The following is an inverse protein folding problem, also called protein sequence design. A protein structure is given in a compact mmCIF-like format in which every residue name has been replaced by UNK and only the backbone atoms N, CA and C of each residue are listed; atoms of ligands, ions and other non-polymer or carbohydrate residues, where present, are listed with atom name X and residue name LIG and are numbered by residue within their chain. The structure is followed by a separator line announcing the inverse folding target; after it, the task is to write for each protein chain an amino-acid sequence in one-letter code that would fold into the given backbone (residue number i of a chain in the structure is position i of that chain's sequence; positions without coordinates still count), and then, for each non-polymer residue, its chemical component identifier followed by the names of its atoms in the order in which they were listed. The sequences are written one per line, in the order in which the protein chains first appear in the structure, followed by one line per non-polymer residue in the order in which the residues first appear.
data_IF_000561689447
#
_entry.id   IF_000561689447
#
_cell.length_a   1.000
_cell.length_b   1.000
_cell.length_c   1.000
_cell.angle_alpha   90.00
_cell.angle_beta   90.00
_cell.angle_gamma   90.00
#
_symmetry.space_group_name_H-M   'P 1'
#
loop_
_entity.id
_entity.type
_entity.pdbx_description
1 polymer ?
#
# COMPACT_ATOMS: atom_id res chain seq x y z
N UNK A 1 37.38 -32.36 -21.12
CA UNK A 1 35.91 -33.08 -22.05
C UNK A 1 35.19 -31.83 -21.28
N UNK A 2 34.80 -30.55 -22.05
CA UNK A 2 34.14 -29.47 -21.62
C UNK A 2 32.70 -29.97 -22.35
N UNK A 3 31.92 -29.78 -21.80
CA UNK A 3 29.98 -29.54 -21.96
C UNK A 3 29.80 -28.43 -22.32
N UNK A 4 29.87 -27.35 -23.09
CA UNK A 4 29.82 -26.39 -23.60
C UNK A 4 28.12 -26.82 -23.94
N UNK A 5 27.01 -26.32 -22.95
CA UNK A 5 25.59 -26.37 -23.20
C UNK A 5 25.12 -25.22 -23.54
N UNK A 6 25.00 -25.49 -24.78
CA UNK A 6 24.11 -24.07 -25.79
C UNK A 6 22.95 -23.65 -25.35
N UNK A 7 22.58 -22.44 -25.02
CA UNK A 7 21.33 -21.63 -24.36
C UNK A 7 20.51 -21.47 -25.31
N UNK A 8 19.25 -22.14 -25.49
CA UNK A 8 18.44 -21.57 -26.89
C UNK A 8 17.38 -21.26 -25.86
N UNK A 9 17.41 -19.58 -26.35
CA UNK A 9 16.09 -18.66 -26.28
C UNK A 9 15.21 -19.06 -26.79
N UNK A 10 14.25 -19.67 -27.03
CA UNK A 10 13.24 -19.28 -27.69
C UNK A 10 12.23 -18.51 -26.93
N UNK A 11 11.64 -17.46 -27.11
CA UNK A 11 11.10 -16.58 -27.27
C UNK A 11 9.86 -16.54 -27.80
N UNK A 12 8.44 -17.02 -27.06
CA UNK A 12 7.24 -17.24 -28.53
C UNK A 12 6.20 -16.59 -27.35
N UNK A 13 5.86 -15.31 -28.38
CA UNK A 13 4.83 -14.66 -27.89
C UNK A 13 3.24 -15.11 -28.18
N UNK A 14 2.45 -15.93 -27.30
CA UNK A 14 1.27 -16.19 -27.36
C UNK A 14 0.32 -15.24 -27.17
N UNK A 15 -0.45 -14.68 -28.04
CA UNK A 15 -1.92 -14.11 -27.83
C UNK A 15 -2.75 -14.56 -27.93
N UNK A 16 -3.17 -14.80 -26.28
CA UNK A 16 -4.64 -16.01 -26.27
C UNK A 16 -5.51 -14.70 -26.27
N UNK A 17 -6.86 -14.68 -26.95
CA UNK A 17 -8.17 -14.09 -27.13
C UNK A 17 -9.20 -14.88 -26.55
N UNK A 18 -9.31 -14.77 -25.05
CA UNK A 18 -11.24 -15.51 -24.67
C UNK A 18 -11.81 -14.10 -24.66
N UNK A 19 -12.88 -14.13 -25.29
CA UNK A 19 -14.12 -13.30 -24.75
C UNK A 19 -13.40 -11.54 -24.61
N UNK A 20 -13.08 -10.67 -25.79
CA UNK A 20 -12.37 -9.22 -25.61
C UNK A 20 -11.82 -9.43 -24.73
N UNK A 21 -10.68 -10.12 -24.32
CA UNK A 21 -9.22 -9.95 -23.01
C UNK A 21 -8.03 -10.05 -24.16
N UNK A 22 -7.40 -9.51 -23.92
CA UNK A 22 -5.72 -9.84 -24.61
C UNK A 22 -4.72 -10.21 -23.29
N UNK A 23 -4.54 -11.44 -23.40
CA UNK A 23 -3.38 -11.69 -22.52
C UNK A 23 -2.15 -11.70 -23.21
N UNK A 24 -1.02 -11.35 -22.82
CA UNK A 24 0.22 -11.47 -23.38
C UNK A 24 1.25 -12.39 -22.29
N UNK A 25 1.37 -13.74 -22.63
CA UNK A 25 2.19 -14.77 -21.87
C UNK A 25 3.58 -14.94 -22.59
N UNK A 26 4.64 -14.44 -21.60
CA UNK A 26 6.25 -15.31 -22.14
C UNK A 26 6.12 -16.11 -21.87
N UNK A 27 6.57 -16.92 -22.66
CA UNK A 27 7.06 -18.57 -22.35
C UNK A 27 8.52 -18.82 -22.13
N UNK A 28 8.69 -19.38 -21.45
CA UNK A 28 9.82 -20.15 -21.11
C UNK A 28 9.99 -21.19 -20.85
N UNK A 29 10.72 -22.06 -22.23
CA UNK A 29 11.18 -23.31 -21.69
C UNK A 29 12.61 -23.57 -21.00
N UNK A 30 12.52 -24.32 -19.56
CA UNK A 30 13.92 -24.51 -19.16
C UNK A 30 13.75 -26.32 -18.73
N UNK A 31 14.32 -26.90 -19.19
CA UNK A 31 14.36 -28.55 -18.95
C UNK A 31 13.09 -29.35 -18.92
N UNK A 32 12.68 -29.04 -20.41
CA UNK A 32 11.20 -30.06 -20.54
C UNK A 32 9.72 -29.28 -19.85
N UNK A 33 10.20 -28.18 -19.01
CA UNK A 33 9.16 -27.46 -18.00
C UNK A 33 8.75 -26.29 -18.50
N UNK A 34 7.39 -26.40 -18.73
CA UNK A 34 6.74 -24.55 -19.28
C UNK A 34 6.51 -23.54 -18.16
N UNK A 35 7.33 -22.61 -18.38
CA UNK A 35 6.90 -21.73 -17.09
C UNK A 35 5.97 -20.54 -18.52
N UNK A 36 4.78 -20.50 -17.67
CA UNK A 36 4.24 -19.02 -17.83
C UNK A 36 4.33 -17.75 -16.88
N UNK A 37 5.34 -16.94 -17.64
CA UNK A 37 5.37 -15.61 -16.76
C UNK A 37 4.23 -15.15 -16.66
N UNK A 38 3.17 -14.75 -16.40
CA UNK A 38 1.72 -14.07 -16.36
C UNK A 38 2.61 -12.47 -16.50
N UNK A 39 3.11 -11.69 -17.38
CA UNK A 39 3.72 -10.29 -17.29
C UNK A 39 1.35 -9.13 -17.21
N UNK A 40 1.45 -9.29 -15.99
CA UNK A 40 0.41 -7.83 -16.21
C UNK A 40 1.46 -6.56 -16.59
N UNK A 41 0.32 -6.68 -17.60
CA UNK A 41 0.47 -5.64 -18.89
C UNK A 41 0.15 -4.13 -18.28
N UNK A 42 0.68 -3.44 -17.80
CA UNK A 42 0.04 -1.99 -17.19
C UNK A 42 -0.62 -1.59 -18.12
N UNK A 43 -1.90 -1.39 -17.77
CA UNK A 43 -2.96 -0.59 -17.95
C UNK A 43 -2.50 0.88 -18.02
N UNK A 44 -2.42 1.33 -19.72
CA UNK A 44 -1.85 2.58 -19.82
C UNK A 44 -3.51 3.66 -19.25
N UNK A 45 -3.80 3.62 -17.71
CA UNK A 45 -4.60 4.68 -17.22
C UNK A 45 -4.71 6.20 -17.38
N UNK A 46 -5.17 6.74 -18.00
CA UNK A 46 -5.21 8.50 -17.96
C UNK A 46 -5.59 8.60 -16.57
N UNK A 47 -4.53 9.32 -15.81
CA UNK A 47 -5.26 9.87 -14.24
C UNK A 47 -5.84 10.93 -14.58
N UNK A 48 -7.19 10.66 -14.11
CA UNK A 48 -8.21 11.95 -13.96
C UNK A 48 -8.31 12.48 -12.58
N UNK A 49 -7.33 13.39 -12.41
CA UNK A 49 -7.45 13.88 -10.69
C UNK A 49 -9.17 14.70 -10.62
N UNK A 50 -9.74 15.02 -11.59
CA UNK A 50 -11.25 15.07 -11.96
C UNK A 50 -11.59 14.40 -10.74
N UNK A 51 -11.84 12.82 -10.54
CA UNK A 51 -12.69 11.86 -10.57
C UNK A 51 -11.48 11.10 -9.18
N UNK A 52 -11.91 11.90 -7.92
CA UNK A 52 -11.87 11.26 -6.72
C UNK A 52 -12.58 10.40 -6.37
N UNK A 53 -12.59 9.44 -5.46
CA UNK A 53 -12.65 8.71 -4.58
C UNK A 53 -12.63 8.94 -3.03
N UNK A 54 -13.38 9.14 -2.03
CA UNK A 54 -13.17 8.55 -0.75
C UNK A 54 -12.72 7.15 -0.39
N UNK A 55 -11.34 6.95 -0.16
CA UNK A 55 -10.88 5.92 0.59
C UNK A 55 -12.22 4.99 1.19
N UNK A 56 -12.60 5.82 2.48
CA UNK A 56 -12.96 5.93 3.70
C UNK A 56 -14.32 5.20 3.46
N UNK A 57 -15.29 6.48 2.42
CA UNK A 57 -16.55 5.77 1.86
C UNK A 57 -16.49 4.40 1.43
N UNK A 58 -15.25 4.59 0.32
CA UNK A 58 -15.02 2.80 0.08
C UNK A 58 -15.19 1.56 1.37
N UNK A 59 -14.00 1.97 2.02
CA UNK A 59 -14.59 1.19 3.08
C UNK A 59 -15.38 0.81 3.71
N UNK A 60 -16.07 2.06 3.99
CA UNK A 60 -17.53 1.54 4.76
C UNK A 60 -18.28 1.11 4.67
N UNK A 61 -18.45 1.09 2.71
CA UNK A 61 -19.55 0.77 2.06
C UNK A 61 -19.05 -0.90 1.73
N UNK A 62 -17.92 -1.01 1.90
CA UNK A 62 -16.87 -2.47 1.49
C UNK A 62 -17.38 -3.46 2.52
N UNK A 63 -17.40 -2.90 3.77
CA UNK A 63 -17.30 -3.71 5.04
C UNK A 63 -18.62 -4.07 5.60
N UNK A 64 -19.96 -2.52 4.54
CA UNK A 64 -21.15 -3.16 5.56
C UNK A 64 -21.74 -4.37 4.03
N UNK A 65 -21.23 -4.36 3.37
CA UNK A 65 -21.31 -5.31 2.24
C UNK A 65 -20.88 -7.11 2.65
N UNK A 66 -19.67 -6.74 3.44
CA UNK A 66 -19.06 -7.54 3.78
C UNK A 66 -19.55 -8.37 4.80
N UNK A 67 -20.38 -7.66 5.86
CA UNK A 67 -21.26 -7.87 7.01
C UNK A 67 -22.65 -8.52 6.73
N UNK A 68 -23.04 -8.12 5.45
CA UNK A 68 -23.93 -9.25 4.65
C UNK A 68 -23.69 -10.77 4.26
N UNK A 69 -22.48 -10.70 4.29
CA UNK A 69 -21.76 -11.95 3.60
C UNK A 69 -20.97 -13.20 5.39
N UNK A 70 -20.93 -12.17 5.96
CA UNK A 70 -20.65 -13.01 7.18
C UNK A 70 -20.69 -12.28 8.34
N UNK A 71 -21.80 -12.91 8.93
CA UNK A 71 -22.30 -12.67 10.26
C UNK A 71 -21.40 -12.28 11.38
N UNK A 72 -19.99 -12.90 11.30
CA UNK A 72 -19.10 -13.14 12.64
C UNK A 72 -18.63 -11.39 12.31
N UNK A 73 -18.78 -10.73 11.30
CA UNK A 73 -18.15 -9.60 11.17
C UNK A 73 -18.58 -8.81 12.28
N UNK A 74 -17.55 -8.39 12.96
CA UNK A 74 -17.96 -7.37 13.72
C UNK A 74 -17.13 -6.12 13.87
N UNK A 75 -17.77 -4.53 14.46
CA UNK A 75 -17.04 -3.33 13.78
C UNK A 75 -16.47 -2.36 15.20
N UNK A 76 -15.89 -2.24 15.89
CA UNK A 76 -15.94 -1.52 16.82
C UNK A 76 -15.09 -0.40 15.93
N UNK A 77 -15.12 0.88 16.84
CA UNK A 77 -14.81 2.13 16.76
C UNK A 77 -14.81 3.10 18.05
N UNK A 78 -13.66 4.25 18.02
CA UNK A 78 -13.34 5.10 18.91
C UNK A 78 -14.28 6.29 19.19
N UNK A 79 -15.42 6.27 18.98
CA UNK A 79 -16.30 7.60 19.03
C UNK A 79 -15.57 8.42 17.67
N UNK A 80 -15.13 8.30 16.88
CA UNK A 80 -14.49 8.59 14.95
C UNK A 80 -15.62 7.62 14.02
N UNK A 81 -16.81 7.60 14.02
CA UNK A 81 -17.58 6.60 12.98
C UNK A 81 -17.67 7.00 12.19
N UNK A 82 -18.14 8.45 12.14
CA UNK A 82 -18.56 9.40 11.10
C UNK A 82 -17.12 9.79 10.30
N UNK A 83 -15.92 10.08 10.73
CA UNK A 83 -14.80 10.38 9.87
C UNK A 83 -13.90 9.01 9.70
N UNK A 84 -14.08 7.82 10.37
CA UNK A 84 -13.83 6.63 9.95
C UNK A 84 -14.87 5.69 8.71
N UNK A 85 -15.61 6.16 8.51
CA UNK A 85 -16.82 5.87 7.74
C UNK A 85 -17.59 4.72 8.51
N UNK A 86 -17.15 4.24 9.48
CA UNK A 86 -17.64 2.55 9.97
C UNK A 86 -19.52 2.92 10.38
N UNK A 87 -19.77 3.81 10.33
CA UNK A 87 -21.37 4.72 10.75
C UNK A 87 -21.98 3.99 9.30
N UNK A 88 -21.87 3.49 7.92
CA UNK A 88 -22.25 2.71 7.50
C UNK A 88 -22.44 0.90 7.80
N UNK A 89 -21.47 0.70 8.57
CA UNK A 89 -22.26 0.10 8.78
C UNK A 89 -22.66 -0.50 9.98
N UNK A 90 -22.79 0.43 10.93
CA UNK A 90 -23.27 0.61 12.58
C UNK A 90 -24.45 0.78 11.81
N UNK A 91 -25.12 1.64 11.02
CA UNK A 91 -26.81 1.98 10.38
C UNK A 91 -27.18 0.49 10.34
N UNK A 92 -26.40 0.09 9.24
CA UNK A 92 -27.08 -1.71 8.62
C UNK A 92 -27.17 -2.92 9.79
N UNK A 93 -25.94 -2.61 10.33
CA UNK A 93 -25.60 -3.76 11.62
C UNK A 93 -25.24 -3.40 12.91
N UNK A 94 -26.80 -2.84 13.70
CA UNK A 94 -26.56 -1.84 15.13
C UNK A 94 -25.73 -3.26 16.15
N UNK A 95 -26.49 -4.20 16.35
CA UNK A 95 -26.22 -5.18 16.95
C UNK A 95 -25.09 -5.89 17.07
N UNK A 96 -23.96 -5.51 15.76
CA UNK A 96 -22.93 -5.55 15.28
C UNK A 96 -21.59 -4.83 15.77
N UNK A 97 -22.36 -3.55 15.99
CA UNK A 97 -21.47 -2.04 15.87
C UNK A 97 -20.70 -1.82 17.14
N UNK A 98 -20.10 -1.69 17.86
CA UNK A 98 -19.26 -1.21 19.07
C UNK A 98 -18.88 0.16 19.32
N UNK A 99 -19.52 1.29 19.74
CA UNK A 99 -18.81 2.21 20.16
C UNK A 99 -17.91 2.47 21.74
N UNK A 100 -16.75 2.46 21.07
CA UNK A 100 -15.77 1.97 22.48
C UNK A 100 -15.88 3.77 23.48
N UNK A 101 -15.98 4.60 22.65
CA UNK A 101 -16.05 6.03 23.51
C UNK A 101 -14.51 6.14 23.05
N UNK A 102 -14.00 7.34 23.17
CA UNK A 102 -12.22 7.63 22.90
C UNK A 102 -11.62 7.32 24.37
N UNK A 103 -11.52 5.49 23.89
CA UNK A 103 -10.64 4.51 24.39
C UNK A 103 -10.19 3.61 23.45
N UNK A 104 -9.22 3.92 22.52
CA UNK A 104 -8.15 3.39 21.61
C UNK A 104 -7.93 1.54 22.39
N UNK A 105 -7.30 1.89 23.33
CA UNK A 105 -6.80 0.83 24.08
C UNK A 105 -7.99 -0.55 24.57
N UNK A 106 -9.23 0.20 25.26
CA UNK A 106 -9.87 -0.93 25.57
C UNK A 106 -10.63 -1.13 24.15
N UNK A 107 -11.05 -0.77 23.31
CA UNK A 107 -11.01 -1.18 21.75
C UNK A 107 -10.77 -2.14 21.21
N UNK A 108 -8.79 -2.12 21.04
CA UNK A 108 -8.31 -2.98 20.61
C UNK A 108 -8.53 -4.64 21.58
N UNK A 109 -8.39 -4.69 22.79
CA UNK A 109 -8.80 -5.17 23.69
C UNK A 109 -9.85 -5.82 23.97
N UNK A 110 -11.18 -5.53 23.77
CA UNK A 110 -12.28 -5.76 23.51
C UNK A 110 -12.08 -6.59 21.88
N UNK A 111 -11.61 -5.54 20.54
CA UNK A 111 -11.69 -6.93 19.12
C UNK A 111 -10.60 -8.28 19.74
N UNK A 112 -10.06 -7.91 20.36
CA UNK A 112 -9.18 -9.49 20.89
C UNK A 112 -9.85 -10.31 21.52
N UNK A 113 -10.51 -9.79 22.47
CA UNK A 113 -11.55 -10.78 23.30
C UNK A 113 -12.35 -11.33 22.05
N UNK A 114 -13.18 -10.74 21.41
CA UNK A 114 -14.42 -10.95 20.32
C UNK A 114 -13.72 -11.77 19.44
N UNK A 115 -12.28 -11.41 18.95
CA UNK A 115 -11.43 -12.86 17.81
C UNK A 115 -11.04 -14.21 17.96
N UNK A 116 -11.19 -13.86 19.75
CA UNK A 116 -10.70 -15.15 20.77
C UNK A 116 -11.69 -16.25 20.78
N UNK A 117 -13.08 -15.57 20.13
CA UNK A 117 -14.31 -16.34 20.11
C UNK A 117 -15.02 -15.92 18.64
N UNK A 118 -13.96 -15.92 17.61
CA UNK A 118 -14.31 -16.46 16.50
C UNK A 118 -15.27 -15.08 16.08
N UNK A 119 -15.08 -13.93 16.23
CA UNK A 119 -15.16 -13.06 15.38
C UNK A 119 -14.10 -12.71 14.42
N UNK A 120 -14.71 -11.76 13.92
CA UNK A 120 -14.12 -11.10 12.54
C UNK A 120 -13.82 -9.56 12.92
N UNK A 121 -13.28 -9.06 14.21
CA UNK A 121 -13.65 -7.61 14.33
C UNK A 121 -12.67 -6.64 13.61
N UNK A 122 -13.01 -5.58 12.52
CA UNK A 122 -12.81 -4.69 12.70
C UNK A 122 -12.86 -3.82 13.06
N UNK A 123 -11.19 -2.95 14.10
CA UNK A 123 -11.84 -2.21 14.91
C UNK A 123 -10.99 -1.04 13.93
N UNK A 124 -11.49 0.38 13.78
CA UNK A 124 -11.27 1.56 13.00
C UNK A 124 -11.21 2.76 14.40
N UNK A 125 -10.08 3.44 13.70
CA UNK A 125 -9.67 4.80 14.16
C UNK A 125 -8.74 5.72 13.24
N UNK A 126 -8.65 7.09 13.93
CA UNK A 126 -7.51 7.47 13.24
C UNK A 126 -6.22 6.98 13.13
N UNK A 127 -5.12 6.38 12.17
CA UNK A 127 -3.41 6.44 12.13
C UNK A 127 -2.91 5.87 13.45
N UNK A 128 -2.34 7.75 14.15
CA UNK A 128 -1.96 7.98 15.04
C UNK A 128 -2.46 7.16 16.27
N UNK A 129 -3.96 7.04 16.86
CA UNK A 129 -4.65 6.52 17.93
C UNK A 129 -4.69 5.19 17.89
N UNK A 130 -5.15 4.74 16.79
CA UNK A 130 -4.65 3.08 16.57
C UNK A 130 -3.34 2.47 16.60
N UNK A 131 -2.38 3.16 16.40
CA UNK A 131 -0.72 2.34 16.51
C UNK A 131 -0.14 2.77 17.83
N UNK A 132 0.16 4.58 17.83
CA UNK A 132 0.85 4.72 18.67
C UNK A 132 0.40 4.62 20.51
N UNK A 133 -0.49 4.75 20.48
CA UNK A 133 -1.66 4.60 21.60
C UNK A 133 -1.85 3.13 22.44
N UNK A 134 -2.03 2.61 21.27
CA UNK A 134 -2.66 0.90 21.27
C UNK A 134 -1.49 0.36 21.01
N UNK A 135 -0.32 0.31 20.59
CA UNK A 135 0.67 -0.48 20.65
C UNK A 135 0.88 -1.64 21.39
N UNK A 136 0.77 -1.65 22.80
CA UNK A 136 1.34 -2.91 23.38
C UNK A 136 -0.11 -3.85 22.99
N UNK A 137 -1.39 -3.08 23.35
CA UNK A 137 -2.37 -4.07 23.30
C UNK A 137 -2.50 -4.75 21.96
N UNK A 138 -1.72 -3.98 21.07
CA UNK A 138 -2.07 -4.65 19.53
C UNK A 138 -0.56 -6.18 20.02
N UNK A 139 0.65 -5.44 20.23
CA UNK A 139 1.44 -6.34 20.41
C UNK A 139 1.53 -7.69 20.60
N UNK A 140 0.37 -7.41 22.30
CA UNK A 140 0.01 -8.83 23.46
C UNK A 140 -1.05 -9.27 23.24
N UNK A 141 -1.60 -8.52 23.06
CA UNK A 141 -3.49 -8.85 23.11
C UNK A 141 -3.90 -9.42 21.33
N UNK A 142 -3.18 -8.86 20.60
CA UNK A 142 -3.36 -9.39 19.05
C UNK A 142 -2.77 -10.36 18.36
N UNK A 143 -1.31 -9.52 18.23
CA UNK A 143 -0.31 -10.18 17.24
C UNK A 143 -0.01 -11.29 17.91
N UNK A 144 0.73 -11.27 19.53
CA UNK A 144 1.31 -12.93 20.13
C UNK A 144 0.52 -13.81 20.31
N UNK A 145 -0.84 -13.42 20.31
CA UNK A 145 -1.62 -14.86 19.92
C UNK A 145 -2.06 -15.13 18.51
N UNK A 146 -1.92 -14.32 17.19
CA UNK A 146 -2.22 -14.48 16.12
C UNK A 146 -3.27 -14.37 16.38
N UNK A 147 -4.19 -13.42 16.82
CA UNK A 147 -5.98 -13.43 16.60
C UNK A 147 -6.36 -12.73 15.35
N UNK A 148 -7.30 -12.67 14.85
CA UNK A 148 -8.02 -12.69 13.83
C UNK A 148 -8.54 -10.64 13.45
N UNK A 149 -7.68 -10.32 13.93
CA UNK A 149 -8.41 -8.38 14.42
C UNK A 149 -7.71 -7.81 13.34
N UNK A 150 -8.85 -7.36 12.77
CA UNK A 150 -8.70 -6.18 11.24
C UNK A 150 -8.53 -4.59 11.85
N UNK A 151 -7.51 -4.06 11.82
CA UNK A 151 -6.77 -2.61 12.52
C UNK A 151 -6.90 -1.77 11.68
N UNK A 152 -7.76 -0.96 11.33
CA UNK A 152 -7.75 0.09 10.39
C UNK A 152 -7.74 1.21 10.96
N UNK A 153 -6.57 2.33 10.30
CA UNK A 153 -5.92 3.26 10.67
C UNK A 153 -6.47 4.33 9.73
N UNK A 154 -7.25 5.20 9.91
CA UNK A 154 -7.71 6.25 8.61
C UNK A 154 -6.77 7.49 8.85
N UNK A 155 -6.67 8.31 8.26
CA UNK A 155 -5.86 9.53 8.26
C UNK A 155 -4.27 9.42 8.58
N UNK A 156 -3.87 8.16 7.77
CA UNK A 156 -2.42 8.92 7.82
C UNK A 156 -1.87 9.54 7.23
N UNK A 157 -0.14 9.80 7.89
CA UNK A 157 0.56 10.63 6.83
C UNK A 157 0.22 12.63 7.08
N UNK A 158 0.88 12.96 6.83
CA UNK A 158 0.47 15.06 6.87
C UNK A 158 -0.66 15.22 5.69
N UNK A 159 -1.74 14.46 5.22
CA UNK A 159 -2.62 14.82 4.39
C UNK A 159 -3.95 14.60 5.41
N UNK A 160 -3.67 14.33 6.60
CA UNK A 160 -4.39 14.74 7.53
C UNK A 160 -5.16 16.56 7.78
N UNK A 161 -4.05 16.71 7.60
CA UNK A 161 -3.88 18.59 6.98
C UNK A 161 -4.24 19.31 8.29
N UNK A 162 -4.99 20.10 8.70
CA UNK A 162 -5.61 20.73 9.56
C UNK A 162 -5.14 20.42 11.22
N UNK A 163 -5.49 19.18 11.63
CA UNK A 163 -5.48 18.92 12.77
C UNK A 163 -3.82 19.16 13.08
N UNK A 164 -2.81 18.57 11.94
CA UNK A 164 -1.65 18.89 12.20
C UNK A 164 -0.93 17.57 13.17
N UNK A 165 0.63 18.45 13.84
CA UNK A 165 1.19 16.80 14.13
C UNK A 165 0.80 15.77 14.91
N UNK A 166 0.08 16.40 15.85
CA UNK A 166 -0.93 15.47 16.85
C UNK A 166 -1.67 14.22 16.64
N UNK A 167 -2.22 14.88 15.12
CA UNK A 167 -3.12 13.86 14.40
C UNK A 167 -2.42 13.26 13.30
N UNK A 168 -1.20 13.82 12.92
CA UNK A 168 -0.67 13.08 11.39
C UNK A 168 0.53 12.11 11.72
N UNK A 169 0.28 10.55 11.60
CA UNK A 169 0.90 9.25 12.16
C UNK A 169 1.92 9.36 10.58
N UNK A 170 3.18 9.70 11.41
CA UNK A 170 4.53 9.54 10.43
C UNK A 170 4.81 8.54 10.73
N UNK A 171 4.53 7.35 11.67
CA UNK A 171 5.30 6.28 12.42
C UNK A 171 4.68 5.11 12.41
N UNK A 172 3.36 5.13 11.97
CA UNK A 172 2.33 4.32 12.15
C UNK A 172 2.49 2.90 11.12
N UNK A 173 3.23 2.99 10.01
CA UNK A 173 3.57 1.66 9.40
C UNK A 173 4.63 1.13 9.94
N UNK A 174 6.33 1.54 10.58
CA UNK A 174 7.29 1.72 11.26
C UNK A 174 6.24 0.81 12.51
N UNK A 175 5.92 1.15 13.52
CA UNK A 175 5.26 0.45 14.75
C UNK A 175 4.79 -1.32 14.40
N UNK A 176 3.94 -0.49 13.32
CA UNK A 176 3.06 -2.05 13.10
C UNK A 176 3.62 -2.83 12.10
N UNK A 177 4.78 -2.58 11.47
CA UNK A 177 5.72 -3.63 10.42
C UNK A 177 6.40 -4.79 11.16
N UNK A 178 7.13 -3.97 12.88
CA UNK A 178 8.00 -4.71 13.28
C UNK A 178 7.48 -5.65 14.02
N UNK A 179 6.13 -5.77 14.58
CA UNK A 179 5.11 -6.62 15.62
C UNK A 179 4.88 -8.12 14.30
N UNK A 180 5.72 -9.10 15.01
CA UNK A 180 5.44 -10.27 14.67
C UNK A 180 3.83 -10.71 14.14
N UNK A 181 3.66 -11.65 13.03
CA UNK A 181 2.59 -12.22 12.54
C UNK A 181 1.77 -10.37 11.94
N UNK A 182 1.70 -9.59 12.12
CA UNK A 182 1.19 -8.35 11.51
C UNK A 182 1.25 -8.01 10.16
N UNK A 183 0.39 -8.24 9.62
CA UNK A 183 0.33 -7.82 8.11
C UNK A 183 0.11 -6.07 8.06
N UNK A 184 0.66 -5.92 6.99
CA UNK A 184 0.64 -4.35 6.81
C UNK A 184 0.43 -3.63 5.53
N UNK A 185 -0.81 -3.07 5.17
CA UNK A 185 -1.68 -2.56 4.03
C UNK A 185 -1.67 -1.37 4.15
N UNK A 186 -1.11 -0.84 2.88
CA UNK A 186 -1.26 0.57 2.71
C UNK A 186 -2.35 0.68 1.13
N UNK A 187 -3.23 0.91 0.74
CA UNK A 187 -4.26 0.80 -0.42
C UNK A 187 -4.45 2.32 -1.20
N UNK A 188 -3.84 2.40 -2.49
CA UNK A 188 -3.53 3.20 -2.82
C UNK A 188 -4.66 4.16 -3.67
N UNK A 189 -5.69 3.76 -3.94
CA UNK A 189 -6.91 4.13 -4.45
C UNK A 189 -8.39 3.35 -3.82
N UNK A 190 -9.54 4.01 -4.81
CA UNK A 190 -11.01 3.41 -4.30
C UNK A 190 -11.02 1.63 -4.64
N UNK A 191 -10.09 1.53 -5.21
CA UNK A 191 -10.35 0.14 -5.84
C UNK A 191 -9.77 -0.34 -5.01
N UNK A 192 -8.57 -0.63 -5.16
CA UNK A 192 -7.43 -1.13 -4.40
C UNK A 192 -8.10 -1.32 -2.83
N UNK A 193 -8.32 -0.18 -2.32
CA UNK A 193 -8.74 -0.52 -1.01
C UNK A 193 -10.28 -1.43 -1.27
N UNK A 194 -11.50 -1.14 -1.89
CA UNK A 194 -12.25 -2.24 -1.79
C UNK A 194 -11.41 -3.65 -2.13
N UNK A 195 -10.74 -4.02 -3.18
CA UNK A 195 -10.14 -5.78 -2.71
C UNK A 195 -9.70 -5.87 -1.97
N UNK A 196 -8.85 -4.75 -1.11
CA UNK A 196 -8.05 -5.02 0.14
C UNK A 196 -8.93 -5.15 1.31
N UNK A 197 -10.23 -4.52 1.45
CA UNK A 197 -11.21 -4.97 2.36
C UNK A 197 -11.49 -6.30 2.51
N UNK A 198 -11.91 -6.69 1.05
CA UNK A 198 -12.70 -8.15 0.65
C UNK A 198 -11.95 -9.08 1.00
N UNK A 199 -10.07 -8.95 0.61
CA UNK A 199 -9.36 -9.58 1.22
C UNK A 199 -8.96 -9.78 2.57
N UNK A 200 -9.28 -9.11 3.76
CA UNK A 200 -9.37 -8.52 4.87
C UNK A 200 -10.54 -9.25 5.45
N UNK A 201 -11.54 -9.34 5.01
CA UNK A 201 -12.46 -10.30 5.45
C UNK A 201 -12.64 -11.83 5.42
N UNK A 202 -11.81 -12.11 4.77
CA UNK A 202 -11.43 -13.52 4.35
C UNK A 202 -10.16 -13.78 4.80
N UNK A 203 -9.39 -13.31 5.31
CA UNK A 203 -8.07 -13.69 5.54
C UNK A 203 -8.18 -13.74 7.13
N UNK A 204 -7.46 -15.18 7.79
CA UNK A 204 -6.84 -15.05 9.08
C UNK A 204 -5.59 -14.49 9.36
N UNK A 205 -5.50 -14.03 10.03
CA UNK A 205 -4.58 -13.34 11.19
C UNK A 205 -4.72 -11.46 11.26
N UNK A 206 -3.74 -10.98 12.06
CA UNK A 206 -3.55 -9.56 12.57
C UNK A 206 -3.21 -8.89 11.08
N UNK A 207 -3.85 -7.65 10.93
CA UNK A 207 -3.55 -7.16 9.64
C UNK A 207 -3.96 -5.30 10.76
N UNK A 208 -3.00 -4.57 9.79
CA UNK A 208 -3.34 -3.33 9.80
C UNK A 208 -3.46 -2.70 8.26
N UNK A 209 -4.67 -1.67 8.32
CA UNK A 209 -4.46 -1.14 7.15
C UNK A 209 -4.96 -0.07 7.10
N UNK A 210 -4.09 1.02 6.57
CA UNK A 210 -3.79 2.46 6.57
C UNK A 210 -4.59 3.00 5.37
N UNK A 211 -5.31 3.79 5.46
CA UNK A 211 -5.83 5.09 4.86
C UNK A 211 -5.99 6.18 4.77
N UNK A 212 -6.02 7.04 3.72
CA UNK A 212 -5.82 8.27 3.51
C UNK A 212 -7.34 9.08 3.95
N UNK A 213 -6.87 10.19 4.68
CA UNK A 213 -7.87 11.09 4.85
C UNK A 213 -8.77 12.09 3.39
N UNK A 214 -7.50 12.12 2.40
CA UNK A 214 -7.66 12.80 1.54
C UNK A 214 -9.07 11.75 0.06
N UNK A 215 -9.73 12.60 -0.34
CA UNK A 215 -10.22 11.89 -1.87
C UNK A 215 -9.01 11.70 -2.52
N UNK A 216 -8.74 10.19 -3.60
CA UNK A 216 -7.63 9.78 -4.09
C UNK A 216 -8.34 9.49 -5.58
N UNK A 217 -7.75 10.09 -6.49
CA UNK A 217 -7.48 9.57 -8.02
C UNK A 217 -7.82 7.97 -8.49
N UNK A 218 -8.73 7.79 -8.96
CA UNK A 218 -9.07 6.86 -9.57
C UNK A 218 -7.48 5.87 -10.55
N UNK A 219 -6.50 5.09 -9.98
CA UNK A 219 -5.05 4.55 -10.62
C UNK A 219 -5.69 3.03 -11.62
N UNK A 220 -6.51 2.22 -10.27
CA UNK A 220 -7.11 0.89 -10.99
C UNK A 220 -8.35 0.92 -11.59
N UNK A 221 -8.89 0.16 -12.28
CA UNK A 221 -10.11 -0.08 -13.13
C UNK A 221 -10.78 -1.49 -12.46
N UNK A 222 -11.47 -1.66 -12.88
CA UNK A 222 -12.24 -2.97 -12.27
C UNK A 222 -11.58 -4.53 -12.61
N UNK A 223 -11.06 -4.78 -13.76
CA UNK A 223 -10.17 -5.50 -13.56
C UNK A 223 -9.18 -6.00 -12.44
N UNK A 224 -8.47 -5.09 -11.95
CA UNK A 224 -7.35 -4.98 -10.86
C UNK A 224 -8.20 -5.79 -10.00
N UNK A 225 -6.87 -6.99 -9.68
CA UNK A 225 -7.09 -8.06 -8.39
C UNK A 225 -6.26 -8.00 -7.05
N UNK A 226 -6.36 -7.60 -6.06
CA UNK A 226 -5.59 -7.67 -4.92
C UNK A 226 -4.38 -8.73 -4.69
N UNK A 227 -3.64 -8.55 -4.99
CA UNK A 227 -2.61 -9.82 -4.11
C UNK A 227 -1.65 -9.95 -3.01
N UNK A 228 -1.73 -9.88 -1.58
CA UNK A 228 -0.81 -10.04 -0.71
C UNK A 228 0.34 -10.02 -0.90
N UNK A 229 0.59 -11.03 -2.32
CA UNK A 229 2.15 -11.15 -2.30
C UNK A 229 3.05 -10.36 -3.42
N UNK A 230 1.81 -9.68 -4.07
CA UNK A 230 2.47 -9.20 -5.39
C UNK A 230 2.48 -7.53 -5.39
N UNK A 231 3.65 -6.80 -5.76
CA UNK A 231 3.76 -5.32 -5.98
C UNK A 231 3.08 -5.39 -7.51
N UNK A 232 2.92 -4.16 -7.99
CA UNK A 232 1.88 -4.00 -9.15
C UNK A 232 3.45 -2.71 -10.16
N UNK A 233 3.70 -3.22 -10.91
CA UNK A 233 3.82 -2.73 -12.24
C UNK A 233 3.45 -1.53 -12.34
N UNK A 234 2.84 -0.62 -12.09
CA UNK A 234 2.03 0.57 -13.18
C UNK A 234 2.57 1.06 -14.16
N UNK A 235 3.66 1.71 -14.40
CA UNK A 235 4.06 2.58 -15.71
C UNK A 235 5.63 1.74 -15.40
N UNK A 236 6.04 1.10 -16.82
CA UNK A 236 7.08 0.57 -17.34
C UNK A 236 8.07 1.90 -17.72
N UNK A 237 9.68 1.24 -17.08
CA UNK A 237 11.10 2.45 -17.58
C UNK A 237 12.29 1.45 -17.26
N UNK A 238 13.24 1.76 -17.48
CA UNK A 238 14.25 1.41 -17.58
C UNK A 238 15.69 2.22 -16.76
N UNK A 239 15.33 3.39 -16.39
CA UNK A 239 16.41 4.32 -15.99
C UNK A 239 16.53 3.97 -14.89
N UNK A 240 15.03 4.79 -14.05
CA UNK A 240 15.15 4.75 -12.69
C UNK A 240 13.35 3.45 -12.09
N UNK A 241 13.80 3.22 -10.60
CA UNK A 241 12.24 2.55 -10.02
C UNK A 241 11.63 3.29 -9.13
N UNK A 242 10.41 4.04 -9.30
CA UNK A 242 9.91 4.58 -8.16
C UNK A 242 9.11 3.59 -7.16
N UNK A 243 9.16 3.46 -6.10
CA UNK A 243 9.16 2.36 -5.00
C UNK A 243 7.60 3.06 -4.37
N UNK A 244 6.15 2.63 -4.28
CA UNK A 244 5.47 3.94 -3.72
C UNK A 244 4.08 3.13 -3.09
N UNK A 245 3.36 3.61 -2.24
CA UNK A 245 2.19 3.05 -2.03
C UNK A 245 1.03 3.92 -1.72
N UNK A 246 -0.10 3.76 -1.36
CA UNK A 246 -1.39 4.84 -0.78
C UNK A 246 -1.44 5.87 -1.74
N UNK A 247 -1.63 6.97 -1.19
CA UNK A 247 -2.39 8.42 -1.80
C UNK A 247 -0.96 9.01 -2.62
N UNK A 248 0.38 8.75 -2.78
CA UNK A 248 1.26 8.72 -3.43
C UNK A 248 1.78 8.30 -4.98
N UNK A 249 0.92 7.25 -5.59
CA UNK A 249 1.14 6.91 -6.15
C UNK A 249 0.92 7.84 -7.97
N UNK A 250 -0.32 8.22 -7.38
CA UNK A 250 -0.50 9.25 -8.53
C UNK A 250 0.61 10.05 -8.65
N UNK A 251 0.94 10.95 -7.63
CA UNK A 251 2.12 11.81 -7.79
C UNK A 251 3.43 11.03 -8.23
N UNK A 252 3.84 9.74 -8.08
CA UNK A 252 4.69 9.28 -8.96
C UNK A 252 4.39 9.01 -10.33
N UNK A 253 3.47 8.70 -11.03
CA UNK A 253 3.09 8.54 -12.15
C UNK A 253 3.04 9.84 -12.60
N UNK A 254 2.93 10.76 -12.45
CA UNK A 254 3.13 12.34 -12.69
C UNK A 254 3.75 12.62 -13.78
N UNK A 255 4.70 12.27 -12.02
CA UNK A 255 6.40 12.54 -12.23
C UNK A 255 7.04 12.25 -13.13
N UNK A 256 6.76 10.15 -12.99
CA UNK A 256 7.04 9.34 -14.03
C UNK A 256 7.03 10.26 -15.62
N UNK A 257 5.78 10.89 -16.13
CA UNK A 257 5.07 11.17 -17.31
C UNK A 257 6.17 12.43 -17.53
N UNK A 258 6.31 13.19 -16.64
CA UNK A 258 7.23 14.43 -17.05
C UNK A 258 8.30 13.94 -17.11
N UNK A 259 8.99 13.10 -16.22
CA UNK A 259 10.37 12.75 -16.61
C UNK A 259 10.77 12.10 -18.18
N UNK A 260 9.71 11.22 -18.45
CA UNK A 260 10.06 10.97 -20.25
C UNK A 260 9.95 11.65 -20.70
N UNK A 261 9.19 12.87 -20.63
CA UNK A 261 9.57 14.37 -21.72
C UNK A 261 11.04 14.49 -21.65
N UNK A 262 11.57 14.32 -20.95
CA UNK A 262 12.80 14.96 -20.68
C UNK A 262 14.06 13.64 -20.72
N UNK A 263 13.48 12.55 -21.55
CA UNK A 263 13.93 11.49 -21.84
C UNK A 263 14.76 10.71 -20.93
N UNK A 264 14.20 10.76 -19.21
CA UNK A 264 14.06 9.75 -18.32
C UNK A 264 13.48 9.24 -18.15
N UNK A 265 13.82 7.45 -18.78
CA UNK A 265 12.69 6.50 -18.42
C UNK A 265 12.20 5.90 -17.27
N UNK A 266 11.14 5.99 -16.80
CA UNK A 266 10.95 5.78 -15.06
C UNK A 266 10.00 4.52 -15.20
N UNK A 267 10.46 3.62 -13.80
CA UNK A 267 9.14 2.62 -13.73
C UNK A 267 8.49 2.78 -12.37
N UNK A 268 7.09 2.74 -12.70
CA UNK A 268 6.78 3.21 -11.32
C UNK A 268 5.67 1.80 -10.56
N UNK A 269 6.06 1.50 -9.44
CA UNK A 269 5.70 0.38 -8.88
C UNK A 269 4.87 0.69 -7.24
N UNK A 270 3.58 0.33 -7.31
CA UNK A 270 2.37 0.23 -6.07
C UNK A 270 3.24 -1.00 -5.57
N UNK A 271 3.71 -0.67 -4.22
CA UNK A 271 3.83 -1.57 -2.91
C UNK A 271 2.65 -1.22 -1.80
N UNK A 272 1.59 -1.89 -2.31
CA UNK A 272 0.74 -1.77 -1.40
C UNK A 272 0.75 -2.50 0.03
N UNK A 273 1.67 -3.51 -0.16
CA UNK A 273 1.78 -4.73 1.07
C UNK A 273 3.40 -4.36 1.50
N UNK A 274 3.34 -3.41 2.72
CA UNK A 274 4.49 -3.31 3.18
C UNK A 274 5.16 -4.72 4.09
N UNK A 275 4.20 -5.33 4.60
CA UNK A 275 4.89 -6.67 5.22
C UNK A 275 3.54 -7.95 5.21
N UNK A 276 3.68 -8.85 4.37
CA UNK A 276 5.34 -9.30 3.41
C UNK A 276 5.18 -8.32 2.83
N UNK A 277 6.46 -7.92 2.21
CA UNK A 277 7.08 -7.28 1.18
C UNK A 277 7.43 -8.11 -0.21
N UNK A 278 6.55 -8.05 -1.15
CA UNK A 278 6.89 -8.83 -2.56
C UNK A 278 8.36 -7.80 -2.97
N UNK A 279 9.52 -9.23 -2.05
CA UNK A 279 11.19 -9.32 -2.20
C UNK A 279 10.79 -9.26 -3.96
N UNK A 280 10.52 -10.61 -4.52
CA UNK A 280 10.77 -10.59 -5.86
C UNK A 280 11.00 -9.36 -6.83
N UNK A 281 9.76 -8.74 -7.25
CA UNK A 281 9.51 -7.31 -7.48
C UNK A 281 10.57 -6.20 -7.13
N UNK A 282 10.60 -6.46 -6.29
CA UNK A 282 11.60 -5.27 -5.87
C UNK A 282 13.55 -5.30 -6.08
N UNK A 283 13.29 -6.70 -6.00
CA UNK A 283 15.14 -7.25 -6.61
C UNK A 283 15.38 -7.28 -8.46
N UNK A 284 13.83 -7.51 -8.85
CA UNK A 284 13.88 -7.31 -10.56
C UNK A 284 13.88 -6.15 -10.57
N UNK A 285 13.47 -5.12 -10.17
CA UNK A 285 13.46 -3.43 -10.44
C UNK A 285 14.64 -3.19 -10.04
N UNK A 286 15.39 -3.77 -9.22
CA UNK A 286 17.19 -3.43 -9.10
C UNK A 286 17.71 -3.84 -9.90
N UNK A 287 17.55 -4.86 -10.74
CA UNK A 287 18.65 -5.80 -11.62
C UNK A 287 18.48 -4.95 -13.08
N UNK A 288 17.04 -4.09 -13.14
CA UNK A 288 16.69 -3.88 -14.60
C UNK A 288 17.19 -2.14 -14.91
N UNK A 289 16.84 -1.61 -13.49
CA UNK A 289 17.09 -0.04 -13.56
C UNK A 289 18.55 0.29 -12.70
N UNK A 290 18.81 1.64 -13.13
CA UNK A 290 19.93 1.94 -12.57
C UNK A 290 20.23 2.54 -11.00
N UNK A 291 19.00 2.75 -9.87
CA UNK A 291 18.87 2.77 -8.61
C UNK A 291 17.43 2.78 -8.73
N UNK A 292 16.97 2.84 -7.47
CA UNK A 292 15.91 2.89 -6.80
C UNK A 292 15.56 4.15 -5.74
N UNK A 293 14.07 4.44 -6.37
CA UNK A 293 13.47 5.70 -5.33
C UNK A 293 12.08 5.15 -4.23
N UNK A 294 12.28 5.10 -3.13
CA UNK A 294 11.22 5.10 -2.39
C UNK A 294 10.16 6.63 -2.00
N UNK A 295 9.02 6.61 -2.69
CA UNK A 295 8.19 7.61 -2.10
C UNK A 295 7.41 7.36 -1.18
N UNK A 296 7.17 7.72 -0.06
CA UNK A 296 6.39 7.53 1.10
C UNK A 296 5.85 8.98 1.96
N UNK A 297 4.94 8.82 2.07
CA UNK A 297 4.11 9.61 3.22
C UNK A 297 3.92 9.07 4.55
N UNK A 298 5.08 9.22 5.12
CA UNK A 298 5.63 8.61 6.31
C UNK A 298 6.69 9.27 6.59
N UNK A 299 7.47 8.84 7.79
CA UNK A 299 8.86 8.81 8.22
C UNK A 299 9.58 8.06 7.04
N UNK A 300 10.78 8.66 6.70
CA UNK A 300 11.99 7.63 5.60
C UNK A 300 12.57 6.47 6.92
N UNK A 301 12.26 6.81 8.09
CA UNK A 301 12.83 5.67 9.26
C UNK A 301 11.50 5.18 9.53
N UNK A 302 12.07 3.23 9.28
CA UNK A 302 11.21 2.12 9.54
C UNK A 302 9.84 1.98 8.41
N UNK A 303 9.45 2.87 7.51
CA UNK A 303 8.39 2.70 6.59
C UNK A 303 9.15 1.60 5.35
N UNK A 304 8.19 2.40 4.14
CA UNK A 304 8.19 1.60 2.85
C UNK A 304 9.76 1.25 2.50
N UNK A 305 10.76 2.59 2.36
CA UNK A 305 12.28 2.94 2.19
C UNK A 305 13.13 1.77 2.95
N UNK A 306 12.44 1.72 4.26
CA UNK A 306 13.64 0.71 5.40
C UNK A 306 13.29 -0.35 4.83
N UNK A 307 12.34 -0.96 4.12
CA UNK A 307 11.82 -2.78 4.04
C UNK A 307 12.16 -2.61 2.34
N UNK A 308 12.16 -1.80 1.68
CA UNK A 308 13.31 -1.94 0.44
C UNK A 308 14.71 -1.79 0.64
N UNK A 309 14.88 -1.03 1.84
CA UNK A 309 16.39 -1.02 1.94
C UNK A 309 16.76 -2.66 2.38
N UNK A 310 15.96 -2.95 3.18
CA UNK A 310 16.19 -4.37 4.25
C UNK A 310 16.10 -5.45 2.99
N UNK A 311 15.32 -5.26 1.70
CA UNK A 311 15.52 -6.85 1.25
C UNK A 311 16.90 -6.03 -0.12
N UNK A 312 17.06 -5.52 -0.13
CA UNK A 312 18.33 -5.18 -1.39
C UNK A 312 19.43 -5.20 -0.54
N UNK A 313 19.72 -4.84 0.71
CA UNK A 313 20.72 -4.68 1.23
C UNK A 313 21.14 -6.82 1.64
N UNK A 314 19.65 -7.48 1.65
CA UNK A 314 20.15 -9.01 1.78
C UNK A 314 19.87 -9.76 0.27
N UNK A 315 19.74 -9.30 -0.53
CA UNK A 315 19.52 -10.08 -1.50
C UNK A 315 20.18 -9.71 -3.27
N UNK A 316 20.16 -8.48 -3.30
CA UNK A 316 20.85 -7.83 -4.50
C UNK A 316 21.21 -5.85 -4.00
N UNK A 317 22.27 -5.60 -3.63
CA UNK A 317 22.70 -4.66 -3.74
C UNK A 317 22.65 -3.52 -4.88
N UNK A 318 22.11 -2.94 -4.43
CA UNK A 318 21.64 -1.68 -5.44
C UNK A 318 21.13 -0.23 -4.87
N UNK A 319 21.72 0.67 -5.35
CA UNK A 319 21.70 2.31 -4.58
C UNK A 319 19.83 2.46 -4.66
N UNK A 320 19.56 3.12 -3.38
CA UNK A 320 18.41 3.35 -2.87
C UNK A 320 17.72 4.31 -1.97
N UNK A 321 17.06 5.78 -2.77
CA UNK A 321 16.99 7.14 -2.72
C UNK A 321 15.78 6.84 -1.61
N UNK A 322 15.66 7.39 -0.52
CA UNK A 322 14.73 8.13 0.24
C UNK A 322 13.66 9.05 0.25
N UNK A 323 12.71 9.02 -0.35
CA UNK A 323 11.82 10.43 -0.12
C UNK A 323 10.52 10.21 1.16
N UNK A 324 10.63 10.62 1.47
CA UNK A 324 9.53 10.99 3.00
C UNK A 324 9.82 12.15 3.63
N UNK A 325 9.24 12.03 4.86
CA UNK A 325 9.13 12.93 5.62
C UNK A 325 10.60 12.72 6.69
N UNK A 326 11.52 13.68 7.00
CA UNK A 326 12.98 13.62 7.37
C UNK A 326 13.00 14.09 9.02
N UNK A 327 12.76 13.01 9.79
CA UNK A 327 12.96 13.16 11.20
C UNK A 327 12.43 14.63 11.78
N UNK A 328 11.09 14.79 11.18
CA UNK A 328 10.46 16.16 11.57
C UNK A 328 8.93 16.05 11.80
N UNK A 329 8.58 16.47 12.86
CA UNK A 329 6.75 16.40 13.08
C UNK A 329 5.99 17.38 11.72
N UNK A 330 4.83 16.91 11.60
CA UNK A 330 4.30 17.29 10.72
C UNK A 330 3.90 18.72 11.17
N UNK A 331 3.03 19.88 10.15
CA UNK A 331 2.47 20.66 11.18
C UNK A 331 1.02 20.81 10.28
N UNK A 332 0.19 21.66 10.79
CA UNK A 332 -1.07 22.24 10.21
C UNK A 332 -0.68 22.81 8.98
N UNK A 333 -2.13 22.39 8.14
CA UNK A 333 -1.73 22.94 6.90
C UNK A 333 -3.14 22.50 5.92
N UNK A 334 -3.12 23.50 4.90
CA UNK A 334 -4.26 22.18 3.52
C UNK A 334 -3.27 20.78 2.86
N UNK A 335 -4.09 19.82 2.71
CA UNK A 335 -3.13 18.66 2.23
C UNK A 335 -2.74 18.84 1.39
N UNK A 336 -2.84 19.41 0.23
CA UNK A 336 -1.94 19.91 -0.64
C UNK A 336 -1.02 20.50 -0.98
N UNK A 337 -0.92 21.85 0.11
CA UNK A 337 -0.16 22.45 0.38
C UNK A 337 1.45 21.69 0.90
N UNK A 338 0.53 20.99 2.17
CA UNK A 338 2.03 20.07 2.68
C UNK A 338 2.25 19.19 1.99
N UNK A 339 1.65 18.53 0.91
CA UNK A 339 1.99 17.31 0.15
C UNK A 339 3.76 18.52 -0.65
N UNK A 340 2.87 19.39 -1.05
CA UNK A 340 4.19 20.21 -1.90
C UNK A 340 4.89 20.77 -1.00
N UNK A 341 5.18 21.55 0.57
CA UNK A 341 6.06 21.73 0.96
C UNK A 341 6.75 20.68 1.89
N UNK A 342 6.31 19.33 1.98
CA UNK A 342 7.25 18.17 2.06
C UNK A 342 8.04 17.49 1.00
N UNK A 343 7.86 17.99 -0.23
CA UNK A 343 8.09 17.77 -1.85
C UNK A 343 8.04 16.55 -2.39
N UNK A 344 6.72 16.09 -1.95
CA UNK A 344 6.45 14.75 -2.14
C UNK A 344 5.29 15.18 -3.41
N UNK A 345 4.78 16.13 -3.83
CA UNK A 345 4.04 16.40 -5.24
C UNK A 345 4.87 16.17 -6.36
N UNK A 346 4.49 15.56 -7.62
CA UNK A 346 5.21 15.24 -8.86
C UNK A 346 5.78 16.32 -9.35
N UNK A 347 5.74 17.58 -8.93
CA UNK A 347 6.55 18.81 -9.29
C UNK A 347 8.21 18.77 -8.62
N UNK A 348 8.17 18.15 -7.44
CA UNK A 348 9.21 18.29 -6.49
C UNK A 348 9.87 17.04 -6.95
N UNK A 349 9.19 16.08 -7.03
CA UNK A 349 9.82 14.56 -7.01
C UNK A 349 10.48 14.57 -8.82
N UNK A 350 9.68 15.51 -9.81
CA UNK A 350 10.65 15.19 -10.85
C UNK A 350 11.99 16.15 -10.85
N UNK A 351 11.86 17.28 -9.94
CA UNK A 351 12.96 17.93 -9.66
C UNK A 351 14.08 17.30 -8.95
N UNK A 352 13.75 16.63 -7.91
CA UNK A 352 14.72 15.42 -6.84
C UNK A 352 15.07 14.28 -7.71
N UNK A 353 14.45 13.66 -8.76
CA UNK A 353 14.47 12.62 -9.42
C UNK A 353 15.71 13.09 -10.57
N UNK A 354 15.57 14.42 -11.31
CA UNK A 354 16.54 14.58 -11.93
C UNK A 354 17.74 15.47 -11.45
N UNK A 355 18.05 15.65 -10.53
CA UNK A 355 19.04 15.66 -9.55
C UNK A 355 19.74 14.84 -9.05
N UNK A 356 19.08 13.30 -8.82
CA UNK A 356 19.68 11.91 -8.65
C UNK A 356 19.96 11.53 -9.46
N UNK A 357 19.64 11.60 -10.67
CA UNK A 357 19.60 11.26 -12.15
C UNK A 357 20.97 11.98 -12.48
N UNK A 358 21.59 12.93 -12.97
CA UNK A 358 22.48 13.70 -13.13
C UNK A 358 23.78 13.44 -12.45
N UNK A 359 23.46 13.34 -11.20
CA UNK A 359 24.87 12.53 -10.58
C UNK A 359 24.97 11.08 -10.08
N UNK A 360 24.19 10.34 -10.48
CA UNK A 360 24.39 8.56 -10.67
C UNK A 360 24.88 8.35 -12.01
N UNK A 361 24.23 9.01 -13.27
CA UNK A 361 24.88 8.75 -14.65
C UNK A 361 25.65 9.48 -15.19
N UNK A 362 26.38 10.52 -14.69
CA UNK A 362 27.68 11.38 -14.95
C UNK A 362 28.39 11.15 -13.74
#
# INVERSE_FOLDING_TARGET
MHNNAFFYKISYIVILSWKDKCFCATMFVRRGYVFLKEEYIGFRMKIDKSKNQSVRKVFGKTLAYMGELNENIVVLDADLSCSTQTKMFADKYPERFFNCGIAEQNMIATAAGLASQGKVPFAATFAMFATGRTYDQIRNGVCYADLNVKIVGTHGGITVGEDGATHQALEDIALMREIPHMTVIVPADAKECEEVIKYAALHNGPMYIRLSRCNLPDVFDDNYHFNIHKAVVVEDGSDVTLLTNGELLCECILAAQELKKTGISVRVVNVPVVKPIDKTTIIDCARETKFLVTVENHSTTGGLGSAVCEVICGNYPAKVFRIGIHDEFGQSGKSDELVKYYGLDSENLVKRIKSMYAKEVN
#
